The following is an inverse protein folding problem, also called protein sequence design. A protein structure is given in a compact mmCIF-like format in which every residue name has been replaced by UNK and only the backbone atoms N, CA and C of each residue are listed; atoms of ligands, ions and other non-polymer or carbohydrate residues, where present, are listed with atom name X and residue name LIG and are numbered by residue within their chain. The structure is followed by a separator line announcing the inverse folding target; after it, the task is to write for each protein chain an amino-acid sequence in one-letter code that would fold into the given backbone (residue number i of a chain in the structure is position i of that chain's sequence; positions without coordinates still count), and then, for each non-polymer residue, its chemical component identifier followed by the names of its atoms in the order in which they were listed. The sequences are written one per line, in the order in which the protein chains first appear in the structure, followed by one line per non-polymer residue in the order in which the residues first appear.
data_IF_447649553354
#
_entry.id   IF_447649553354
#
_cell.length_a   1.000
_cell.length_b   1.000
_cell.length_c   1.000
_cell.angle_alpha   90.00
_cell.angle_beta   90.00
_cell.angle_gamma   90.00
#
_symmetry.space_group_name_H-M   'P 1'
#
loop_
_entity.id
_entity.type
_entity.pdbx_description
1 polymer ?
#
# COMPACT_ATOMS: atom_id res chain seq x y z
N UNK A 1 -6.44 13.17 32.60
CA UNK A 1 -5.79 14.30 31.35
C UNK A 1 -6.71 13.80 30.02
N UNK A 2 -7.66 14.32 29.79
CA UNK A 2 -8.85 13.67 28.35
C UNK A 2 -7.91 14.29 27.40
N UNK A 3 -6.56 13.78 27.10
CA UNK A 3 -5.52 14.60 25.73
C UNK A 3 -6.55 14.59 24.15
N UNK A 4 -7.44 15.34 24.53
CA UNK A 4 -8.05 15.57 23.09
C UNK A 4 -6.95 15.44 21.87
N UNK A 5 -7.28 14.44 21.07
CA UNK A 5 -6.42 14.48 19.78
C UNK A 5 -6.75 15.71 18.66
N UNK A 6 -5.61 15.95 18.68
CA UNK A 6 -5.36 17.21 17.50
C UNK A 6 -5.42 16.71 16.02
N UNK A 7 -6.39 17.33 15.62
CA UNK A 7 -7.29 16.78 14.52
C UNK A 7 -6.21 17.31 13.41
N UNK A 8 -5.67 18.25 13.44
CA UNK A 8 -4.64 18.96 12.29
C UNK A 8 -3.67 17.59 12.21
N UNK A 9 -3.65 16.54 13.38
CA UNK A 9 -2.82 15.09 12.98
C UNK A 9 -3.07 13.81 12.60
N UNK A 10 -4.53 13.85 12.14
CA UNK A 10 -5.05 12.63 11.16
C UNK A 10 -5.03 13.38 9.61
N UNK A 11 -5.22 12.18 9.21
CA UNK A 11 -5.60 12.14 7.49
C UNK A 11 -6.98 12.61 7.74
N UNK A 12 -7.43 13.17 6.46
CA UNK A 12 -8.66 14.10 5.96
C UNK A 12 -9.65 12.35 6.36
N UNK A 13 -11.00 13.12 6.56
CA UNK A 13 -12.05 11.40 7.04
C UNK A 13 -12.16 10.93 5.83
N UNK A 14 -12.24 9.41 5.63
CA UNK A 14 -12.14 8.46 4.77
C UNK A 14 -13.74 9.19 3.98
N UNK A 15 -13.61 8.38 2.67
CA UNK A 15 -15.46 9.14 1.70
C UNK A 15 -16.44 8.40 2.52
N UNK A 16 -17.41 8.91 2.86
CA UNK A 16 -18.51 8.47 3.06
C UNK A 16 -19.01 7.70 2.73
N UNK A 17 -19.73 6.64 3.23
CA UNK A 17 -19.97 5.35 2.35
C UNK A 17 -21.27 5.25 1.27
N UNK A 18 -22.06 6.52 1.60
CA UNK A 18 -23.23 7.34 0.43
C UNK A 18 -22.57 7.81 -0.84
N UNK A 19 -21.16 8.01 -0.49
CA UNK A 19 -20.42 9.04 -2.08
C UNK A 19 -20.09 8.07 -2.52
N UNK A 20 -20.24 8.91 -4.31
CA UNK A 20 -19.71 8.20 -5.12
C UNK A 20 -18.33 8.23 -5.48
N UNK A 21 -17.63 8.76 -4.54
CA UNK A 21 -16.00 8.52 -4.42
C UNK A 21 -15.84 7.23 -3.87
N UNK A 22 -16.65 7.02 -2.56
CA UNK A 22 -16.38 5.44 -1.82
C UNK A 22 -17.15 4.57 -2.96
N UNK A 23 -18.23 4.57 -3.89
CA UNK A 23 -18.40 3.70 -4.73
C UNK A 23 -17.79 3.82 -6.13
N UNK A 24 -16.91 4.19 -6.36
CA UNK A 24 -15.66 4.03 -7.30
C UNK A 24 -14.68 3.58 -6.98
N UNK A 25 -13.97 3.60 -5.35
CA UNK A 25 -12.80 3.08 -4.80
C UNK A 25 -13.57 1.50 -4.53
N UNK A 26 -15.13 1.28 -4.35
CA UNK A 26 -15.43 -0.09 -3.56
C UNK A 26 -14.96 -0.94 -5.29
N UNK A 27 -15.61 -0.29 -5.92
CA UNK A 27 -15.86 -1.05 -7.64
C UNK A 27 -14.22 -1.34 -8.14
N UNK A 28 -13.75 -0.30 -8.34
CA UNK A 28 -12.06 -0.23 -8.64
C UNK A 28 -11.36 -1.57 -7.49
N UNK A 29 -11.63 -1.70 -6.39
CA UNK A 29 -10.88 -2.70 -5.28
C UNK A 29 -11.60 -4.04 -5.59
N UNK A 30 -13.09 -3.97 -5.33
CA UNK A 30 -13.88 -5.13 -5.92
C UNK A 30 -13.59 -5.76 -6.99
N UNK A 31 -12.78 -5.20 -8.29
CA UNK A 31 -12.57 -5.82 -9.53
C UNK A 31 -11.22 -6.21 -9.51
N UNK A 32 -10.69 -5.13 -9.21
CA UNK A 32 -8.83 -5.53 -9.28
C UNK A 32 -8.28 -5.97 -8.17
N UNK A 33 -9.11 -6.15 -7.12
CA UNK A 33 -8.17 -6.91 -5.74
C UNK A 33 -8.93 -7.95 -5.65
N UNK A 34 -9.53 -8.72 -6.56
CA UNK A 34 -10.06 -10.16 -6.28
C UNK A 34 -9.06 -11.47 -6.61
N UNK A 35 -9.30 -12.48 -5.75
CA UNK A 35 -8.29 -13.63 -5.93
C UNK A 35 -8.73 -13.99 -7.37
N UNK A 36 -9.96 -14.54 -7.94
CA UNK A 36 -10.49 -14.80 -9.15
C UNK A 36 -11.62 -13.86 -9.40
N UNK A 37 -11.97 -14.12 -10.80
CA UNK A 37 -12.94 -13.50 -11.35
C UNK A 37 -13.06 -12.03 -11.81
N UNK A 38 -12.04 -11.10 -11.07
CA UNK A 38 -11.66 -10.04 -11.58
C UNK A 38 -10.95 -9.62 -12.65
N UNK A 39 -10.87 -8.11 -12.89
CA UNK A 39 -10.23 -7.79 -14.12
C UNK A 39 -8.67 -7.30 -14.05
N UNK A 40 -7.96 -7.88 -13.28
CA UNK A 40 -6.69 -7.22 -12.87
C UNK A 40 -5.29 -7.77 -13.80
N UNK A 41 -4.82 -7.12 -14.61
CA UNK A 41 -4.23 -7.49 -15.57
C UNK A 41 -3.22 -8.12 -15.04
N UNK A 42 -2.02 -9.01 -15.49
CA UNK A 42 -0.66 -9.85 -15.24
C UNK A 42 0.10 -8.19 -14.57
N UNK A 43 0.36 -6.91 -15.43
CA UNK A 43 1.32 -6.06 -15.05
C UNK A 43 0.67 -5.21 -13.56
N UNK A 44 -0.56 -5.03 -13.48
CA UNK A 44 -1.54 -4.44 -12.25
C UNK A 44 -0.90 -5.84 -10.60
N UNK A 45 -1.08 -6.92 -11.47
CA UNK A 45 -0.38 -8.17 -10.52
C UNK A 45 1.34 -8.20 -9.86
N UNK A 46 1.80 -7.68 -10.95
CA UNK A 46 3.12 -7.65 -10.83
C UNK A 46 3.34 -6.14 -10.34
N UNK A 47 2.59 -4.70 -10.40
CA UNK A 47 2.78 -3.78 -9.38
C UNK A 47 2.09 -4.43 -7.34
N UNK A 48 1.30 -5.30 -7.79
CA UNK A 48 0.47 -5.16 -6.11
C UNK A 48 1.49 -6.25 -5.22
N UNK A 49 2.47 -7.33 -6.31
CA UNK A 49 3.60 -7.92 -5.44
C UNK A 49 4.64 -7.32 -5.23
N UNK A 50 5.59 -6.78 -6.01
CA UNK A 50 6.27 -5.91 -6.01
C UNK A 50 6.55 -5.15 -5.37
N UNK A 51 5.44 -3.94 -4.73
CA UNK A 51 5.50 -3.56 -3.67
C UNK A 51 4.82 -3.78 -2.38
N UNK A 52 4.67 -5.63 -1.82
CA UNK A 52 3.74 -5.79 -1.16
C UNK A 52 5.12 -5.91 0.35
N UNK A 53 5.92 -6.77 1.11
CA UNK A 53 6.79 -6.28 2.00
C UNK A 53 5.95 -6.56 3.17
N UNK A 54 5.12 -7.62 3.00
CA UNK A 54 4.07 -7.70 4.03
C UNK A 54 4.79 -8.26 5.66
N UNK A 55 5.81 -8.05 5.93
CA UNK A 55 6.44 -9.10 6.86
C UNK A 55 7.07 -10.30 6.15
N UNK A 56 6.68 -9.98 4.91
CA UNK A 56 7.12 -11.97 4.64
C UNK A 56 8.69 -12.12 5.31
N UNK A 57 8.81 -13.67 5.27
CA UNK A 57 10.02 -14.02 5.74
C UNK A 57 11.02 -13.42 4.32
N UNK A 58 12.85 -13.19 5.38
CA UNK A 58 13.59 -12.66 4.67
C UNK A 58 13.26 -11.38 3.58
N UNK A 59 12.33 -11.02 3.91
CA UNK A 59 12.12 -9.42 2.94
C UNK A 59 11.64 -8.69 3.85
N UNK A 60 10.79 -8.70 5.02
CA UNK A 60 11.03 -7.92 6.24
C UNK A 60 9.61 -6.59 5.84
N UNK A 61 9.66 -5.76 5.98
CA UNK A 61 8.45 -4.53 5.97
C UNK A 61 8.43 -3.38 4.91
N UNK A 62 7.47 -2.80 4.67
CA UNK A 62 7.78 -1.66 3.87
C UNK A 62 8.85 -0.59 3.85
N UNK A 63 9.07 -0.31 5.09
CA UNK A 63 10.59 0.62 5.19
C UNK A 63 11.71 0.18 4.90
N UNK A 64 11.73 -1.53 4.44
CA UNK A 64 13.18 -2.03 4.20
C UNK A 64 13.00 -1.78 2.73
N UNK A 65 11.81 -2.24 2.03
CA UNK A 65 12.44 -1.66 0.43
C UNK A 65 12.34 -0.43 0.16
N UNK A 66 11.75 1.13 1.07
CA UNK A 66 12.27 2.16 0.85
C UNK A 66 13.86 2.34 1.07
N UNK A 67 13.88 1.88 1.80
CA UNK A 67 15.51 2.03 2.63
C UNK A 67 16.57 1.34 1.18
N UNK A 68 15.96 0.20 0.63
CA UNK A 68 16.61 -0.31 -0.53
C UNK A 68 16.96 0.51 -1.78
N UNK A 69 15.35 1.32 -2.22
CA UNK A 69 15.47 2.28 -3.04
C UNK A 69 15.98 3.29 -2.84
N UNK A 70 16.01 3.99 -1.74
CA UNK A 70 16.64 5.41 -1.33
C UNK A 70 18.33 4.89 -1.15
N UNK A 71 19.18 4.01 -1.52
CA UNK A 71 20.35 3.80 -1.23
C UNK A 71 20.58 3.39 -2.93
N UNK A 72 19.95 2.43 -3.65
CA UNK A 72 20.27 2.66 -5.04
C UNK A 72 19.95 4.11 -5.60
N UNK A 73 19.18 4.94 -5.10
CA UNK A 73 19.23 6.57 -5.79
C UNK A 73 20.88 6.98 -5.12
N UNK A 74 20.88 6.61 -3.87
CA UNK A 74 22.30 7.49 -2.96
C UNK A 74 23.37 7.28 -4.03
N UNK A 75 23.35 6.01 -4.27
CA UNK A 75 24.72 5.13 -4.97
C UNK A 75 24.59 6.04 -6.46
N UNK A 76 23.77 5.71 -7.58
CA UNK A 76 23.50 6.42 -8.08
C UNK A 76 23.65 7.93 -8.38
N UNK A 77 23.54 8.69 -7.52
CA UNK A 77 23.79 10.52 -7.37
C UNK A 77 25.49 10.60 -6.68
N UNK A 78 26.22 9.30 -6.35
CA UNK A 78 27.72 9.23 -6.20
C UNK A 78 27.42 9.82 -4.66
N UNK A 79 26.82 9.61 -4.03
CA UNK A 79 26.67 10.35 -2.52
C UNK A 79 27.57 10.77 -1.41
N UNK A 80 28.56 11.97 -0.96
CA UNK A 80 29.40 11.86 -0.11
C UNK A 80 29.09 10.92 1.26
N UNK A 81 30.13 10.90 2.18
CA UNK A 81 29.11 10.08 3.59
C UNK A 81 28.24 11.20 4.34
N UNK A 82 29.02 12.70 4.61
CA UNK A 82 27.77 13.44 5.31
C UNK A 82 26.45 13.56 4.35
N UNK A 83 26.36 13.58 2.91
CA UNK A 83 25.06 13.60 2.39
C UNK A 83 24.16 12.42 2.56
N UNK A 84 24.70 10.96 2.60
CA UNK A 84 23.98 10.21 2.96
C UNK A 84 23.80 10.00 4.53
N UNK A 85 24.35 10.56 5.51
CA UNK A 85 23.81 10.70 7.02
C UNK A 85 22.68 11.71 6.31
N UNK A 86 22.67 12.56 6.50
CA UNK A 86 21.80 13.51 6.22
C UNK A 86 20.33 12.50 5.23
N UNK A 87 20.42 11.94 3.94
CA UNK A 87 19.89 11.71 3.49
C UNK A 87 18.97 10.77 4.11
N UNK A 88 19.58 9.78 4.87
CA UNK A 88 18.87 8.08 5.50
C UNK A 88 18.59 8.80 6.65
N UNK A 89 19.00 10.32 7.92
CA UNK A 89 18.43 10.39 8.80
C UNK A 89 16.98 11.38 8.45
N UNK A 90 16.78 12.09 7.24
CA UNK A 90 15.88 12.49 6.92
C UNK A 90 14.44 11.67 6.54
N UNK A 91 15.00 11.12 5.83
CA UNK A 91 14.01 9.69 4.85
C UNK A 91 13.38 8.73 5.84
N UNK A 92 14.12 8.37 6.93
CA UNK A 92 13.65 7.49 7.83
C UNK A 92 12.75 8.20 9.09
N UNK A 93 13.29 9.56 9.35
CA UNK A 93 12.49 10.24 10.45
C UNK A 93 10.98 10.45 9.87
N UNK A 94 10.75 10.92 8.57
CA UNK A 94 9.44 11.36 7.91
C UNK A 94 8.63 9.94 7.71
N UNK A 95 9.37 8.63 7.79
CA UNK A 95 8.65 7.34 7.73
C UNK A 95 8.34 7.29 9.50
N UNK A 96 9.17 7.77 9.86
CA UNK A 96 8.49 7.05 11.55
C UNK A 96 7.63 8.05 11.93
N UNK A 97 7.33 9.51 11.48
CA UNK A 97 6.29 10.40 12.13
C UNK A 97 4.68 9.42 11.08
N UNK A 98 5.34 9.65 9.92
CA UNK A 98 3.75 9.10 8.76
C UNK A 98 3.45 7.91 9.13
N UNK A 99 4.09 6.53 9.85
CA UNK A 99 3.84 5.57 10.57
C UNK A 99 3.09 6.24 11.88
N UNK A 100 3.26 6.78 12.55
CA UNK A 100 2.54 7.32 13.69
C UNK A 100 1.28 7.87 13.18
N UNK A 101 1.67 9.15 12.59
CA UNK A 101 0.36 9.19 11.95
C UNK A 101 -0.69 8.36 11.01
N UNK A 102 -0.50 7.77 10.33
CA UNK A 102 -1.22 7.27 9.24
C UNK A 102 -1.83 5.76 10.84
N UNK A 103 -1.05 5.43 11.49
CA UNK A 103 -1.87 4.66 12.68
C UNK A 103 -2.78 5.18 13.50
N UNK A 104 -2.37 6.32 14.06
CA UNK A 104 -2.88 7.24 14.56
C UNK A 104 -4.46 7.44 14.01
N UNK A 105 -4.64 7.53 12.73
CA UNK A 105 -5.97 8.13 11.81
C UNK A 105 -6.57 6.51 11.43
N UNK A 106 -5.56 5.07 11.65
CA UNK A 106 -6.48 4.22 11.53
C UNK A 106 -7.35 3.64 12.33
N UNK A 107 -6.76 4.25 13.68
CA UNK A 107 -7.53 3.23 14.84
C UNK A 107 -8.19 4.87 15.54
N UNK A 108 -8.45 6.11 14.53
CA UNK A 108 -9.22 6.90 14.89
C UNK A 108 -10.40 6.63 13.80
N UNK A 109 -10.37 6.19 12.84
CA UNK A 109 -11.44 5.84 11.50
C UNK A 109 -12.31 4.42 11.79
N UNK A 110 -11.20 3.27 12.26
CA UNK A 110 -11.76 2.41 12.39
C UNK A 110 -12.15 1.69 11.08
N UNK A 111 -12.11 2.34 9.87
CA UNK A 111 -12.32 1.93 8.43
C UNK A 111 -12.15 0.02 8.18
N UNK A 112 -13.38 -0.39 8.21
CA UNK A 112 -13.12 -1.90 7.80
C UNK A 112 -12.16 -2.24 6.27
N UNK A 113 -11.80 -3.14 6.52
CA UNK A 113 -11.14 -3.89 5.44
C UNK A 113 -11.80 -4.02 4.72
N UNK A 114 -11.24 -4.10 2.54
CA UNK A 114 -12.65 -4.38 1.80
C UNK A 114 -13.27 -5.53 1.70
N UNK A 115 -12.70 -6.57 2.60
CA UNK A 115 -13.03 -8.31 2.71
C UNK A 115 -14.10 -7.76 3.10
N UNK A 116 -14.13 -7.46 4.53
CA UNK A 116 -15.56 -7.29 5.24
C UNK A 116 -16.12 -5.88 4.48
N UNK A 117 -16.03 -4.96 3.92
CA UNK A 117 -17.02 -3.88 3.60
C UNK A 117 -17.56 -4.94 1.96
N UNK A 118 -16.84 -5.48 1.02
CA UNK A 118 -17.77 -5.72 -0.04
C UNK A 118 -18.95 -6.95 0.65
N UNK A 119 -18.52 -7.71 1.41
CA UNK A 119 -19.99 -8.47 1.91
C UNK A 119 -20.60 -8.24 2.89
N UNK A 120 -20.42 -7.02 3.59
CA UNK A 120 -21.27 -6.26 4.35
C UNK A 120 -22.13 -5.47 3.42
N UNK A 121 -22.02 -5.12 2.25
CA UNK A 121 -22.50 -4.54 1.14
C UNK A 121 -23.78 -5.66 0.53
N UNK A 122 -23.39 -6.99 1.04
CA UNK A 122 -25.02 -7.46 0.73
C UNK A 122 -25.49 -7.89 1.96
N UNK A 123 -26.87 -7.36 2.43
CA UNK A 123 -27.39 -7.42 3.43
C UNK A 123 -27.30 -9.36 4.17
N UNK A 124 -26.85 -9.04 5.66
CA UNK A 124 -27.11 -10.50 6.49
C UNK A 124 -25.50 -10.96 6.01
N UNK A 125 -24.53 -10.37 5.06
CA UNK A 125 -23.05 -11.31 5.02
C UNK A 125 -21.59 -10.53 5.73
N UNK A 126 -21.90 -9.22 6.65
CA UNK A 126 -20.96 -8.62 7.10
C UNK A 126 -21.09 -8.51 8.80
N UNK A 127 -20.28 -8.20 9.55
CA UNK A 127 -20.76 -7.55 10.94
C UNK A 127 -21.27 -7.45 11.36
N UNK A 128 -22.08 -6.09 10.89
CA UNK A 128 -23.73 -6.13 11.04
C UNK A 128 -25.06 -6.86 11.04
N UNK A 129 -25.03 -6.96 9.76
CA UNK A 129 -25.62 -7.61 8.85
C UNK A 129 -26.93 -6.64 8.16
N UNK A 130 -26.58 -5.57 8.04
CA UNK A 130 -27.64 -4.37 7.60
C UNK A 130 -27.53 -4.06 6.44
N UNK A 131 -26.17 -4.07 5.84
CA UNK A 131 -25.60 -3.70 4.58
C UNK A 131 -24.56 -2.35 4.72
N UNK A 132 -24.44 -1.66 3.53
CA UNK A 132 -23.25 -0.29 3.95
C UNK A 132 -24.48 0.78 3.68
N UNK A 133 -25.51 0.43 3.52
CA UNK A 133 -27.05 1.65 3.18
C UNK A 133 -26.59 2.47 1.90
N UNK A 134 -25.54 1.71 0.71
CA UNK A 134 -24.86 2.26 -0.65
C UNK A 134 -25.73 1.39 -1.42
N UNK A 135 -26.80 2.01 -2.32
CA UNK A 135 -27.69 1.38 -3.27
C UNK A 135 -26.86 1.37 -4.64
N UNK A 136 -25.81 1.76 -4.65
CA UNK A 136 -24.84 1.91 -5.61
C UNK A 136 -23.61 0.74 -5.41
N UNK A 137 -23.59 0.07 -4.13
CA UNK A 137 -22.64 -1.04 -4.18
C UNK A 137 -23.32 -2.00 -4.42
N UNK A 138 -22.94 -2.86 -4.98
CA UNK A 138 -23.08 -4.33 -4.83
C UNK A 138 -22.58 -4.94 -4.03
N UNK A 139 -22.53 -5.89 -3.51
CA UNK A 139 -22.41 -6.46 -2.62
C UNK A 139 -21.35 -7.77 -3.23
N UNK A 140 -20.97 -8.69 -2.71
CA UNK A 140 -20.20 -10.07 -2.67
C UNK A 140 -19.79 -10.90 -1.58
N UNK A 141 -20.95 -11.91 -1.04
CA UNK A 141 -20.68 -13.01 0.24
C UNK A 141 -19.43 -13.74 0.11
N UNK A 142 -19.07 -14.02 -1.10
CA UNK A 142 -18.39 -14.95 -1.39
C UNK A 142 -16.75 -14.49 -2.19
N UNK A 143 -16.79 -13.10 -2.11
CA UNK A 143 -15.79 -12.27 -2.64
C UNK A 143 -14.54 -12.69 -2.08
N UNK A 144 -13.48 -12.87 -2.42
CA UNK A 144 -12.05 -13.29 -1.79
C UNK A 144 -11.33 -12.21 -2.10
N UNK A 145 -9.92 -12.06 -1.24
CA UNK A 145 -8.77 -11.27 -1.89
C UNK A 145 -7.72 -12.03 -2.36
N UNK A 146 -7.05 -11.38 -3.77
CA UNK A 146 -6.02 -11.42 -3.82
C UNK A 146 -5.31 -11.60 -2.74
N UNK A 147 -4.61 -10.52 -1.92
CA UNK A 147 -3.89 -10.42 -0.64
C UNK A 147 -2.72 -10.26 -0.41
N UNK A 148 -2.13 -10.04 0.61
CA UNK A 148 -0.85 -9.69 0.97
C UNK A 148 -0.20 -10.66 0.76
N UNK A 149 0.77 -10.78 -0.17
CA UNK A 149 1.83 -12.24 0.10
C UNK A 149 2.36 -13.30 1.12
N UNK A 150 2.45 -14.10 1.17
CA UNK A 150 3.02 -14.67 2.23
C UNK A 150 4.44 -15.45 1.34
N UNK A 151 5.46 -14.65 0.71
CA UNK A 151 6.42 -15.24 0.29
C UNK A 151 7.26 -16.11 1.16
N UNK A 152 8.36 -16.75 0.60
CA UNK A 152 9.20 -17.85 1.12
C UNK A 152 8.37 -18.74 2.10
N UNK A 153 6.97 -18.94 2.16
CA UNK A 153 6.12 -19.68 2.90
C UNK A 153 5.12 -20.49 2.05
N UNK A 154 5.42 -21.47 1.45
CA UNK A 154 4.61 -22.28 0.03
C UNK A 154 4.31 -23.15 1.36
N UNK A 155 2.96 -23.05 1.13
CA UNK A 155 1.41 -23.82 1.40
C UNK A 155 0.84 -22.91 1.99
N UNK A 156 1.26 -21.91 2.31
CA UNK A 156 1.09 -20.49 3.42
C UNK A 156 -0.38 -20.00 2.51
N UNK A 157 -1.40 -19.57 2.76
CA UNK A 157 -2.09 -18.54 1.72
C UNK A 157 -1.75 -17.33 1.90
N UNK A 158 -2.31 -16.16 1.57
CA UNK A 158 -2.01 -14.94 1.49
C UNK A 158 -3.25 -14.16 2.61
N UNK A 159 -2.86 -13.40 3.11
CA UNK A 159 -3.50 -12.82 4.04
C UNK A 159 -4.36 -11.26 4.33
N UNK A 160 -5.04 -10.93 5.05
CA UNK A 160 -5.31 -9.42 5.01
C UNK A 160 -4.77 -8.82 6.04
N UNK A 161 -3.70 -7.84 6.37
CA UNK A 161 -2.99 -7.23 7.67
C UNK A 161 -4.12 -6.91 8.33
N UNK A 162 -3.93 -7.38 9.58
CA UNK A 162 -4.88 -7.24 10.84
C UNK A 162 -4.74 -5.65 11.68
N UNK A 163 -5.01 -4.33 10.86
CA UNK A 163 -5.29 -3.32 10.95
C UNK A 163 -6.46 -2.65 10.42
N UNK A 164 -6.94 -1.57 10.86
CA UNK A 164 -7.76 -0.50 10.12
C UNK A 164 -7.55 0.11 8.25
N UNK A 165 -8.28 -0.48 7.40
CA UNK A 165 -7.77 -0.13 6.42
C UNK A 165 -7.28 1.49 5.67
N UNK A 166 -8.18 2.29 6.78
CA UNK A 166 -7.41 3.57 5.68
C UNK A 166 -6.68 4.78 7.00
N UNK A 167 -5.75 5.54 6.57
CA UNK A 167 -5.37 5.63 5.74
C UNK A 167 -4.10 4.27 5.04
N UNK A 168 -4.21 4.01 3.82
CA UNK A 168 -2.91 2.99 3.49
C UNK A 168 -1.85 3.62 4.06
N UNK A 169 -0.95 2.29 4.95
CA UNK A 169 0.29 2.62 5.25
C UNK A 169 1.48 2.14 4.66
N UNK A 170 1.40 1.93 3.09
CA UNK A 170 2.23 1.75 2.01
C UNK A 170 2.28 3.50 1.47
N UNK A 171 0.83 3.34 1.26
CA UNK A 171 0.94 4.70 0.49
C UNK A 171 1.63 6.01 1.73
N UNK A 172 1.76 6.18 2.84
CA UNK A 172 2.00 7.24 3.41
C UNK A 172 3.49 6.58 3.67
N UNK A 173 4.12 5.74 4.02
CA UNK A 173 5.38 5.57 3.96
C UNK A 173 6.16 5.77 2.60
N UNK A 174 5.67 5.19 1.54
CA UNK A 174 6.22 5.48 0.14
C UNK A 174 6.37 6.97 -0.37
N UNK A 175 5.08 7.24 -0.24
CA UNK A 175 5.06 8.44 -0.43
C UNK A 175 6.39 9.94 0.82
N UNK A 176 6.22 10.19 1.90
CA UNK A 176 7.04 10.35 2.99
C UNK A 176 8.49 10.18 2.68
N UNK A 177 8.84 8.81 2.12
CA UNK A 177 10.19 8.99 1.91
C UNK A 177 10.50 9.16 0.51
N UNK A 178 9.69 9.02 -0.38
CA UNK A 178 10.60 8.98 -1.74
C UNK A 178 10.19 10.69 -2.08
N UNK A 179 9.23 11.72 -1.29
CA UNK A 179 9.56 12.71 -1.57
C UNK A 179 9.89 13.64 -0.41
N UNK A 180 10.60 12.88 0.53
CA UNK A 180 11.85 13.59 1.08
C UNK A 180 13.14 13.15 0.35
N UNK A 181 13.20 12.00 -0.32
CA UNK A 181 14.22 12.25 -1.45
C UNK A 181 14.30 12.97 -2.44
N UNK A 182 13.27 13.79 -3.05
CA UNK A 182 12.87 14.99 -4.14
C UNK A 182 13.18 16.00 -3.54
N UNK A 183 13.19 15.73 -1.96
CA UNK A 183 12.99 17.26 -1.72
C UNK A 183 14.59 17.73 -1.09
N UNK A 184 15.25 16.35 -1.24
CA UNK A 184 16.80 16.19 -0.80
C UNK A 184 17.40 16.92 -1.69
N UNK A 185 17.12 15.90 -2.86
CA UNK A 185 18.03 16.26 -4.35
C UNK A 185 17.68 17.36 -4.96
N UNK A 186 16.00 18.09 -4.70
CA UNK A 186 15.46 19.33 -5.26
C UNK A 186 15.37 19.32 -6.68
N UNK A 187 14.76 17.95 -6.86
CA UNK A 187 13.70 17.47 -8.04
C UNK A 187 13.34 16.19 -8.36
N UNK A 188 12.11 15.98 -8.78
CA UNK A 188 10.81 15.13 -9.00
C UNK A 188 12.06 13.53 -10.07
N UNK A 189 12.77 14.39 -11.10
CA UNK A 189 13.51 13.93 -12.14
C UNK A 189 14.29 12.80 -11.69
N UNK A 190 14.59 12.41 -10.95
CA UNK A 190 15.57 11.36 -10.71
C UNK A 190 15.08 9.46 -11.59
N UNK A 191 15.60 9.38 -12.28
CA UNK A 191 15.19 7.66 -12.51
C UNK A 191 16.25 6.88 -11.85
N UNK A 192 15.46 5.88 -11.97
CA UNK A 192 16.55 4.59 -11.48
C UNK A 192 15.32 3.52 -11.67
N UNK A 193 16.40 2.18 -11.48
CA UNK A 193 16.29 0.74 -11.61
C UNK A 193 15.77 0.06 -10.61
N UNK A 194 15.01 -0.54 -10.24
CA UNK A 194 14.83 -1.99 -9.24
C UNK A 194 14.43 -3.13 -9.33
N UNK A 195 15.04 -4.00 -8.61
CA UNK A 195 14.16 -5.14 -8.28
C UNK A 195 13.98 -5.20 -7.20
N UNK A 196 12.75 -6.07 -7.28
CA UNK A 196 12.13 -5.74 -5.53
C UNK A 196 12.55 -7.48 -5.08
N UNK A 197 12.59 -7.84 -3.71
CA UNK A 197 12.74 -9.07 -3.29
C UNK A 197 11.54 -9.93 -3.46
N UNK A 198 10.72 -9.15 -3.77
CA UNK A 198 9.28 -9.67 -4.14
C UNK A 198 9.07 -10.78 -5.54
N UNK A 199 10.20 -10.46 -5.94
CA UNK A 199 10.12 -10.34 -8.21
C UNK A 199 11.34 -10.48 -8.38
N UNK A 200 12.35 -11.37 -7.44
CA UNK A 200 14.15 -11.08 -8.14
C UNK A 200 14.35 -12.58 -8.18
N UNK A 201 13.68 -13.38 -8.74
CA UNK A 201 14.24 -14.83 -9.66
C UNK A 201 14.72 -15.69 -8.28
N UNK A 202 14.48 -15.50 -6.89
CA UNK A 202 14.97 -16.18 -5.84
C UNK A 202 13.69 -16.64 -5.25
N UNK A 203 13.37 -15.63 -4.43
CA UNK A 203 12.26 -15.58 -3.78
C UNK A 203 10.50 -16.68 -4.09
N UNK A 204 10.52 -17.48 -3.32
CA UNK A 204 9.72 -18.41 -3.37
C UNK A 204 7.89 -18.08 -3.09
N UNK A 205 7.05 -18.14 -3.83
CA UNK A 205 5.74 -18.03 -4.24
C UNK A 205 4.63 -19.37 -3.03
N UNK A 206 3.74 -18.87 -2.83
CA UNK A 206 2.89 -19.69 -2.34
C UNK A 206 2.57 -20.99 -2.86
N UNK A 207 2.54 -20.87 -3.98
CA UNK A 207 2.42 -22.26 -4.77
C UNK A 207 3.84 -22.95 -4.42
N UNK A 208 4.76 -22.44 -4.13
CA UNK A 208 6.29 -23.50 -4.17
C UNK A 208 7.06 -22.57 -5.58
N UNK A 209 6.43 -22.21 -6.37
CA UNK A 209 7.36 -21.98 -7.43
C UNK A 209 8.36 -20.52 -7.69
N UNK A 210 9.47 -20.66 -8.20
CA UNK A 210 10.50 -19.12 -7.84
C UNK A 210 9.56 -18.12 -8.38
N UNK A 211 9.36 -16.95 -7.52
CA UNK A 211 8.87 -15.72 -8.22
C UNK A 211 9.95 -15.35 -9.10
N UNK A 212 9.06 -14.59 -10.70
CA UNK A 212 9.88 -14.10 -11.75
C UNK A 212 10.87 -12.96 -11.56
N UNK A 213 12.03 -13.18 -11.87
CA UNK A 213 13.02 -12.09 -11.95
C UNK A 213 12.18 -10.53 -12.52
N UNK A 214 11.83 -9.77 -11.90
CA UNK A 214 11.59 -8.48 -12.55
C UNK A 214 11.93 -6.79 -12.21
N UNK A 215 12.00 -6.06 -12.93
CA UNK A 215 12.88 -5.08 -13.09
C UNK A 215 11.93 -4.13 -12.91
N UNK A 216 11.94 -3.22 -12.46
CA UNK A 216 11.28 -1.84 -12.79
C UNK A 216 12.16 -0.83 -13.27
N UNK A 217 11.22 0.24 -13.69
CA UNK A 217 12.03 1.87 -14.07
C UNK A 217 11.29 2.51 -14.19
N UNK A 218 11.59 3.72 -13.57
CA UNK A 218 10.93 4.70 -12.84
C UNK A 218 11.31 5.90 -13.57
N UNK A 219 11.05 6.82 -14.24
CA UNK A 219 11.55 8.57 -14.96
C UNK A 219 11.36 9.29 -13.33
N UNK A 220 10.63 9.09 -12.77
CA UNK A 220 10.03 10.01 -11.60
C UNK A 220 10.25 9.28 -10.42
N UNK A 221 10.24 10.20 -9.27
CA UNK A 221 10.10 9.69 -7.72
C UNK A 221 8.32 9.71 -7.57
N UNK A 222 7.20 10.65 -8.06
CA UNK A 222 6.28 10.59 -8.25
C UNK A 222 5.56 8.99 -9.22
N UNK A 223 6.11 8.74 -10.23
CA UNK A 223 5.34 7.67 -10.62
C UNK A 223 5.96 6.17 -9.76
N UNK A 224 6.96 6.40 -9.08
CA UNK A 224 7.27 5.02 -8.07
C UNK A 224 6.11 5.97 -6.42
N UNK A 225 5.86 6.65 -6.24
CA UNK A 225 5.64 6.84 -5.34
C UNK A 225 3.57 6.20 -5.93
N UNK A 226 3.33 6.71 -6.69
CA UNK A 226 1.65 6.67 -6.99
C UNK A 226 1.68 4.90 -7.54
N UNK A 227 2.93 4.47 -7.93
CA UNK A 227 2.61 3.16 -8.16
C UNK A 227 2.30 1.91 -7.10
N UNK A 228 3.31 2.44 -6.00
CA UNK A 228 3.33 1.75 -4.50
C UNK A 228 1.81 2.31 -3.91
N UNK A 229 1.48 3.24 -4.34
CA UNK A 229 0.07 3.34 -3.67
C UNK A 229 -1.24 2.74 -4.60
N UNK A 230 -1.28 2.39 -5.81
CA UNK A 230 -1.79 1.69 -6.48
C UNK A 230 -2.13 0.44 -5.76
N UNK A 231 -0.59 -0.17 -5.79
CA UNK A 231 -0.17 -1.79 -5.66
C UNK A 231 -1.19 -1.90 -4.50
N UNK A 232 -1.90 -1.50 -3.25
CA UNK A 232 -2.06 -2.21 -2.74
C UNK A 232 -3.99 -2.85 -2.75
N UNK A 233 -4.23 -1.49 -4.37
CA UNK A 233 -5.82 -1.84 -4.90
C UNK A 233 -5.53 -3.07 -5.03
N UNK A 234 -4.58 -3.64 -5.89
CA UNK A 234 -4.87 -5.00 -6.32
C UNK A 234 -4.06 -6.27 -6.09
N UNK A 235 -3.73 -5.85 -4.36
CA UNK A 235 -3.53 -6.89 -3.30
C UNK A 235 -4.21 -6.30 -2.36
N UNK A 236 -5.83 -5.53 -2.73
CA UNK A 236 -6.95 -5.73 -2.05
C UNK A 236 -6.84 -4.56 -0.79
N UNK A 237 -5.75 -4.54 -0.28
CA UNK A 237 -5.47 -3.91 1.13
C UNK A 237 -5.87 -2.70 1.63
N UNK A 238 -6.52 -1.70 0.26
CA UNK A 238 -7.14 -0.67 0.87
C UNK A 238 -8.35 -0.27 -0.12
N UNK A 239 -9.79 0.34 0.42
CA UNK A 239 -10.34 1.09 0.25
C UNK A 239 -9.79 2.08 0.63
N UNK A 240 -9.88 3.28 -0.55
CA UNK A 240 -9.60 4.20 -0.92
C UNK A 240 -7.67 4.39 -0.79
N UNK A 241 -7.55 4.78 -2.16
CA UNK A 241 -6.16 4.83 -2.26
C UNK A 241 -5.58 6.49 -2.74
N UNK A 242 -6.97 6.86 -3.28
CA UNK A 242 -7.23 8.21 -3.92
C UNK A 242 -6.65 9.43 -2.74
N UNK A 243 -6.17 9.42 -1.53
CA UNK A 243 -5.95 10.20 -0.58
C UNK A 243 -4.55 10.60 -0.64
N UNK A 244 -3.49 10.09 -1.26
CA UNK A 244 -2.42 10.57 -0.87
C UNK A 244 -1.63 11.50 -1.48
N UNK A 245 -2.87 12.12 -2.21
CA UNK A 245 -2.08 13.30 -2.99
C UNK A 245 -2.15 14.64 -3.13
N UNK A 246 -1.14 15.36 -2.49
CA UNK A 246 -1.54 16.24 -1.87
C UNK A 246 0.65 16.55 -1.86
N UNK A 247 0.32 17.47 -2.66
CA UNK A 247 1.80 18.77 -3.35
C UNK A 247 2.52 18.01 -4.16
#
# INVERSE_FOLDING_TARGET
MSGRLDPDFLAEAPPALDSSQYETDFNDVKEKGALTGGTRTPEETTVGLFWAYDGAQKLGTPPRLYNQIVRTIAIQKGNMLEQNVRLFALVNMAMADAGIQCWLSKYHYELWRPVVGIREADPGWGPTGCGDDNPETEGDPYWLPFGAPRTNQPGIKSFTPNFPAYPSGHATFGAASLDMVRLFYGTDNIAFDFVSDELNGESVDVDGSIRTHHKRNFNRLSDAINENGRSRVYLWCSLAVRFCWWY
#
